data_IF_011442996592
#
_entry.id   IF_011442996592
#
_cell.length_a   1.000
_cell.length_b   1.000
_cell.length_c   1.000
_cell.angle_alpha   90.00
_cell.angle_beta   90.00
_cell.angle_gamma   90.00
#
_symmetry.space_group_name_H-M   'P 1'
#
loop_
_entity.id
_entity.type
_entity.pdbx_description
1 polymer ?
#
# COMPACT_ATOMS: atom_id res chain seq x y z
N UNK A 1 10.80 9.24 -11.31
CA UNK A 1 9.88 8.16 -10.74
C UNK A 1 10.04 7.30 -12.08
N UNK A 2 10.16 5.46 -11.91
CA UNK A 2 10.07 4.66 -12.55
C UNK A 2 8.53 4.02 -12.53
N UNK A 3 7.77 3.79 -14.18
CA UNK A 3 6.89 3.21 -14.06
C UNK A 3 7.15 2.06 -14.83
N UNK A 4 6.28 0.95 -13.94
CA UNK A 4 6.50 -0.34 -14.41
C UNK A 4 4.82 -0.70 -14.65
N UNK A 5 4.59 -1.56 -15.73
CA UNK A 5 3.36 -2.05 -16.04
C UNK A 5 3.31 -3.31 -15.66
N UNK A 6 2.03 -3.27 -14.48
CA UNK A 6 1.95 -4.89 -13.58
C UNK A 6 0.98 -5.46 -14.97
N UNK A 7 -0.26 -5.12 -15.43
CA UNK A 7 -1.46 -5.07 -15.80
C UNK A 7 -1.50 -3.76 -17.01
N UNK A 8 -2.59 -4.35 -17.76
CA UNK A 8 -2.47 -2.95 -18.91
C UNK A 8 -3.62 -1.92 -18.25
N UNK A 9 -4.10 -2.56 -16.98
CA UNK A 9 -4.52 -1.06 -16.18
C UNK A 9 -4.22 -0.72 -14.36
N UNK A 10 -2.90 -1.47 -14.80
CA UNK A 10 -2.51 -1.57 -12.99
C UNK A 10 -1.32 -1.12 -13.62
N UNK A 11 -0.26 -0.10 -12.75
CA UNK A 11 1.35 -0.11 -13.11
C UNK A 11 1.69 0.47 -11.64
N UNK A 12 2.68 -0.26 -11.04
CA UNK A 12 3.20 0.28 -10.30
C UNK A 12 4.33 1.76 -10.34
N UNK A 13 4.10 2.25 -9.54
CA UNK A 13 5.10 3.95 -9.24
C UNK A 13 6.00 3.42 -8.32
N UNK A 14 7.28 3.84 -8.47
CA UNK A 14 8.44 3.44 -7.77
C UNK A 14 9.35 4.78 -7.82
N UNK A 15 8.59 5.88 -6.58
CA UNK A 15 9.76 7.04 -5.57
C UNK A 15 11.03 6.21 -5.86
N UNK A 16 11.98 7.10 -5.11
CA UNK A 16 13.10 6.81 -4.68
C UNK A 16 13.13 5.82 -3.58
N UNK A 17 12.19 5.96 -2.45
CA UNK A 17 11.90 4.69 -1.43
C UNK A 17 10.13 4.32 -1.33
N UNK A 18 9.70 3.28 -1.07
CA UNK A 18 8.28 2.62 -1.41
C UNK A 18 7.98 2.80 -2.45
N UNK A 19 6.51 2.55 -2.75
CA UNK A 19 5.70 2.08 -4.07
C UNK A 19 4.21 2.39 -3.61
N UNK A 20 3.94 2.98 -5.32
CA UNK A 20 2.46 2.89 -4.76
C UNK A 20 2.07 2.24 -6.49
N UNK A 21 0.58 1.79 -6.31
CA UNK A 21 0.07 1.73 -7.68
C UNK A 21 -1.08 2.23 -7.82
N UNK A 22 -0.67 2.69 -9.20
CA UNK A 22 -2.45 3.70 -10.42
C UNK A 22 -2.98 2.45 -10.94
N UNK A 23 -4.40 2.20 -10.68
CA UNK A 23 -5.47 1.57 -11.03
C UNK A 23 -6.44 2.53 -12.13
N UNK A 24 -6.48 2.18 -13.33
CA UNK A 24 -7.17 3.11 -14.40
C UNK A 24 -8.29 1.99 -14.95
N UNK A 25 -9.55 2.81 -14.06
CA UNK A 25 -11.20 2.26 -14.88
C UNK A 25 -11.65 3.12 -15.71
N UNK A 26 -10.57 3.35 -16.53
CA UNK A 26 -11.00 4.12 -18.37
C UNK A 26 -11.41 5.19 -17.92
N UNK A 27 -9.97 5.83 -17.00
CA UNK A 27 -9.95 7.08 -16.81
C UNK A 27 -10.51 8.02 -15.80
N UNK A 28 -10.88 6.69 -14.81
CA UNK A 28 -11.24 7.50 -13.70
C UNK A 28 -9.88 6.29 -12.50
N UNK A 29 -8.78 7.41 -12.00
CA UNK A 29 -7.33 6.98 -11.37
C UNK A 29 -7.90 6.60 -9.69
N UNK A 30 -7.30 5.59 -9.56
CA UNK A 30 -7.01 5.06 -7.80
C UNK A 30 -5.96 5.15 -7.67
N UNK A 31 -5.30 5.66 -6.92
CA UNK A 31 -3.87 5.32 -6.23
C UNK A 31 -3.76 4.78 -4.94
N UNK A 32 -3.52 3.71 -5.01
CA UNK A 32 -3.34 2.91 -3.92
C UNK A 32 -1.51 3.33 -3.20
N UNK A 33 -1.72 3.31 -2.22
CA UNK A 33 -0.39 3.97 -1.62
C UNK A 33 0.04 5.26 -2.68
N UNK A 34 0.66 6.20 -1.66
CA UNK A 34 1.46 7.83 -1.91
C UNK A 34 2.82 8.03 -2.09
N UNK A 35 3.41 7.41 -1.57
CA UNK A 35 5.06 7.02 -1.70
C UNK A 35 5.33 8.50 0.01
N UNK A 36 6.71 8.20 -0.91
CA UNK A 36 7.29 9.08 0.40
C UNK A 36 6.79 11.02 0.34
N UNK A 37 6.99 11.98 1.49
CA UNK A 37 6.75 13.68 1.19
C UNK A 37 7.68 13.88 0.26
N UNK A 38 7.09 14.81 -0.75
CA UNK A 38 8.03 15.87 -1.44
C UNK A 38 7.53 15.31 -3.17
N UNK A 39 6.75 13.59 -3.27
CA UNK A 39 6.96 12.94 -4.29
C UNK A 39 5.76 13.17 -5.09
N UNK A 40 4.83 14.23 -4.96
CA UNK A 40 3.97 14.80 -5.62
C UNK A 40 3.60 14.68 -6.89
N UNK A 41 5.09 15.56 -7.37
CA UNK A 41 5.33 16.03 -8.64
C UNK A 41 5.18 15.04 -9.68
N UNK A 42 6.75 14.14 -9.06
CA UNK A 42 7.05 13.04 -9.84
C UNK A 42 6.09 12.11 -9.93
N UNK A 43 4.93 11.77 -9.20
CA UNK A 43 3.52 11.00 -9.28
C UNK A 43 2.79 11.51 -10.44
N UNK A 44 2.92 12.81 -10.58
CA UNK A 44 1.93 14.05 -11.22
C UNK A 44 2.44 13.78 -13.31
N UNK A 45 3.73 13.53 -13.04
CA UNK A 45 4.36 12.98 -14.51
C UNK A 45 4.36 11.90 -15.04
N UNK A 46 4.53 10.75 -13.92
CA UNK A 46 4.09 9.67 -14.21
C UNK A 46 2.41 9.40 -15.14
N UNK A 47 1.88 9.74 -14.29
CA UNK A 47 0.26 10.14 -14.46
C UNK A 47 0.21 10.60 -15.92
N UNK A 48 1.14 11.70 -16.10
CA UNK A 48 0.62 11.99 -17.83
C UNK A 48 1.82 11.38 -18.73
N UNK A 49 3.13 10.60 -18.38
CA UNK A 49 3.12 10.25 -19.07
C UNK A 49 2.50 8.56 -19.65
N UNK A 50 1.34 8.41 -18.82
CA UNK A 50 0.65 7.34 -19.15
C UNK A 50 -0.85 7.76 -19.68
N UNK A 51 -0.58 8.82 -20.28
CA UNK A 51 -2.13 9.89 -20.97
C UNK A 51 -2.59 10.16 -20.19
N UNK A 52 -2.69 9.98 -19.05
CA UNK A 52 -3.94 10.96 -17.78
C UNK A 52 -3.34 12.58 -17.23
N UNK A 53 -4.33 12.50 -16.97
CA UNK A 53 -4.21 14.24 -15.59
C UNK A 53 -4.45 13.81 -14.66
N UNK A 54 -4.20 14.97 -13.91
CA UNK A 54 -4.23 14.82 -12.08
C UNK A 54 -5.45 14.81 -11.88
N UNK A 55 -6.13 15.43 -12.74
CA UNK A 55 -7.79 15.52 -12.67
C UNK A 55 -8.19 14.39 -12.99
N UNK A 56 -7.63 13.43 -13.13
CA UNK A 56 -8.61 11.91 -13.46
C UNK A 56 -8.12 11.23 -12.67
N UNK A 57 -7.57 11.57 -11.53
CA UNK A 57 -7.24 10.91 -10.42
C UNK A 57 -8.34 11.35 -9.37
N UNK A 58 -9.05 10.29 -8.77
CA UNK A 58 -10.19 10.50 -7.85
C UNK A 58 -9.95 9.99 -6.26
N UNK A 59 -9.32 9.17 -6.35
CA UNK A 59 -8.88 8.80 -4.80
C UNK A 59 -7.22 8.10 -4.74
N UNK A 60 -7.52 8.25 -3.19
CA UNK A 60 -6.13 7.58 -2.55
C UNK A 60 -6.92 6.54 -1.45
N UNK A 61 -6.16 5.37 -1.73
CA UNK A 61 -6.51 4.69 -0.25
C UNK A 61 -5.00 4.16 0.00
N UNK A 62 -5.07 4.70 1.22
CA UNK A 62 -3.82 4.34 2.00
C UNK A 62 -3.72 2.71 2.57
N UNK A 63 -2.84 2.01 2.51
CA UNK A 63 -2.90 0.56 3.24
C UNK A 63 -2.59 1.20 4.63
N UNK A 64 -1.68 1.98 5.17
CA UNK A 64 -1.24 2.41 6.78
C UNK A 64 -0.75 3.80 6.51
N UNK A 65 -0.21 4.15 7.64
CA UNK A 65 0.35 6.09 8.02
C UNK A 65 1.50 5.92 7.55
N UNK A 66 2.86 4.79 7.83
CA UNK A 66 4.14 5.18 7.95
C UNK A 66 4.46 5.52 6.06
N UNK A 67 5.69 6.81 6.42
CA UNK A 67 6.22 7.87 5.98
C UNK A 67 5.90 7.50 4.35
N UNK A 68 6.46 6.13 3.70
CA UNK A 68 6.58 5.73 2.31
C UNK A 68 5.44 5.16 1.58
N UNK A 69 4.41 5.11 2.55
CA UNK A 69 3.30 5.16 2.07
C UNK A 69 2.22 6.07 1.73
N UNK A 70 2.18 6.99 3.04
CA UNK A 70 1.06 7.96 3.42
C UNK A 70 1.86 9.39 3.20
N UNK A 71 3.08 9.38 2.91
CA UNK A 71 4.24 10.72 2.77
C UNK A 71 3.58 11.54 1.51
N UNK A 72 3.11 11.21 0.37
CA UNK A 72 2.55 11.83 -0.73
C UNK A 72 1.42 12.22 -0.75
N UNK A 73 0.47 11.80 0.43
CA UNK A 73 -0.97 11.88 0.21
C UNK A 73 -1.63 13.37 0.86
N UNK A 74 -0.90 13.87 1.18
CA UNK A 74 -1.61 15.62 1.27
C UNK A 74 -0.92 16.52 -0.02
N UNK A 75 0.06 16.40 -0.38
CA UNK A 75 0.10 16.83 -1.78
C UNK A 75 -0.73 16.45 -2.95
N UNK A 76 -0.92 14.88 -3.05
CA UNK A 76 -1.70 14.45 -3.85
C UNK A 76 -3.29 14.50 -3.96
N UNK A 77 -3.50 14.81 -2.81
CA UNK A 77 -4.67 15.24 -2.31
C UNK A 77 -4.90 16.66 -2.48
N UNK A 78 -4.08 17.50 -2.72
CA UNK A 78 -4.66 18.99 -3.48
C UNK A 78 -4.74 18.91 -4.89
N UNK A 79 -4.59 18.01 -5.53
CA UNK A 79 -4.52 18.26 -7.39
C UNK A 79 -6.43 18.72 -7.38
N UNK A 80 -6.90 18.36 -6.64
CA UNK A 80 -8.85 18.70 -7.14
C UNK A 80 -9.65 18.12 -5.87
N UNK A 81 -10.15 17.20 -6.64
CA UNK A 81 -11.57 16.08 -5.71
C UNK A 81 -10.96 14.93 -5.50
N UNK A 82 -10.05 14.64 -5.01
CA UNK A 82 -9.45 13.56 -4.72
C UNK A 82 -9.88 13.08 -2.92
N UNK A 83 -10.62 12.33 -2.95
CA UNK A 83 -10.88 11.39 -1.91
C UNK A 83 -10.08 10.56 -0.90
N UNK A 84 -9.61 11.09 -0.02
CA UNK A 84 -8.25 9.94 0.50
C UNK A 84 -9.52 9.49 1.45
N UNK A 85 -8.97 7.81 1.76
CA UNK A 85 -9.60 6.56 2.58
C UNK A 85 -8.38 6.12 3.01
N UNK A 86 -8.45 5.80 4.17
CA UNK A 86 -7.47 4.94 5.22
C UNK A 86 -8.40 4.08 6.14
N UNK A 87 -7.91 3.02 6.74
CA UNK A 87 -8.45 2.48 7.75
C UNK A 87 -8.67 3.33 8.79
N UNK A 88 -10.13 3.14 10.19
CA UNK A 88 -10.54 3.96 10.84
C UNK A 88 -9.44 3.99 11.67
N UNK A 89 -8.45 3.31 12.12
CA UNK A 89 -7.36 3.42 13.30
C UNK A 89 -6.13 4.13 13.05
N UNK A 90 -6.07 4.19 11.33
CA UNK A 90 -4.86 5.06 10.49
C UNK A 90 -5.00 6.52 10.70
N UNK A 91 -6.92 6.73 10.64
CA UNK A 91 -7.13 8.10 10.05
C UNK A 91 -6.83 8.98 10.99
N UNK A 92 -6.57 8.78 12.57
CA UNK A 92 -6.56 9.79 13.63
C UNK A 92 -4.61 9.95 13.14
N UNK A 93 -3.94 9.21 12.74
CA UNK A 93 -2.53 9.32 12.99
C UNK A 93 -2.11 9.78 11.64
N UNK A 94 -2.74 9.43 10.31
CA UNK A 94 -2.51 10.55 9.12
C UNK A 94 -3.06 11.80 9.31
N UNK A 95 -3.94 12.34 10.06
CA UNK A 95 -4.49 13.63 10.06
C UNK A 95 -3.76 14.38 11.51
N UNK A 96 -2.69 13.65 11.70
CA UNK A 96 -1.59 14.73 12.65
C UNK A 96 -2.08 14.70 13.91
N UNK A 97 -2.96 13.71 13.97
CA UNK A 97 -4.45 14.04 15.43
C UNK A 97 -3.30 13.38 16.64
N UNK A 98 -2.78 12.37 15.90
CA UNK A 98 -2.11 11.22 17.28
C UNK A 98 -0.63 11.03 16.85
N UNK A 99 0.39 11.17 17.19
CA UNK A 99 1.45 9.82 17.07
C UNK A 99 1.50 9.04 16.72
N UNK A 100 2.08 8.12 15.36
CA UNK A 100 2.24 6.85 15.33
C UNK A 100 2.81 5.76 16.09
N UNK A 101 2.20 4.87 16.72
CA UNK A 101 3.40 3.73 17.31
C UNK A 101 4.61 3.71 16.52
N UNK A 102 6.11 3.11 17.49
CA UNK A 102 6.69 3.27 17.06
C UNK A 102 6.94 1.58 16.58
N UNK A 103 7.44 0.91 15.18
CA UNK A 103 7.34 -0.98 15.66
C UNK A 103 8.27 -1.48 16.68
N UNK A 104 7.87 -2.65 16.81
CA UNK A 104 8.89 -3.57 18.19
C UNK A 104 9.30 -4.34 17.16
N UNK A 105 10.66 -3.37 17.36
CA UNK A 105 12.21 -3.88 16.21
C UNK A 105 12.92 -4.70 17.47
N UNK A 106 13.31 -6.09 16.29
CA UNK A 106 14.51 -6.93 16.61
C UNK A 106 15.44 -6.41 16.18
N UNK A 107 17.04 -6.91 17.05
CA UNK A 107 17.89 -6.17 16.57
C UNK A 107 18.59 -6.68 15.10
N UNK A 108 17.81 -7.33 14.62
CA UNK A 108 18.12 -7.86 13.00
C UNK A 108 17.27 -6.39 12.59
N UNK A 109 15.93 -6.82 13.08
CA UNK A 109 15.25 -5.54 12.12
C UNK A 109 15.65 -3.68 12.12
N UNK A 110 16.34 -3.84 13.54
CA UNK A 110 16.68 -2.58 14.12
C UNK A 110 18.38 -2.22 12.68
N UNK A 111 18.77 -3.38 12.48
CA UNK A 111 20.07 -2.48 11.88
C UNK A 111 19.39 -2.98 10.57
N UNK A 112 18.31 -3.55 9.78
CA UNK A 112 18.09 -3.82 8.42
C UNK A 112 17.49 -2.48 8.18
N UNK A 113 16.78 -1.66 8.91
CA UNK A 113 16.00 0.16 9.35
C UNK A 113 16.65 0.78 8.83
N UNK A 114 18.08 0.19 10.00
CA UNK A 114 19.49 1.81 9.61
C UNK A 114 20.20 1.25 7.94
N UNK A 115 20.02 0.33 7.81
CA UNK A 115 20.74 -0.36 6.50
C UNK A 115 20.24 0.29 4.96
N UNK A 116 18.80 0.39 5.34
CA UNK A 116 17.45 1.13 4.05
C UNK A 116 17.53 2.01 4.21
N UNK A 117 18.45 3.37 4.92
CA UNK A 117 17.94 4.69 5.13
C UNK A 117 16.25 5.02 5.69
N UNK A 118 15.67 3.69 6.20
CA UNK A 118 14.34 4.47 6.88
C UNK A 118 14.42 5.29 7.71
N UNK A 119 15.14 5.33 8.56
CA UNK A 119 14.90 6.38 9.65
C UNK A 119 15.69 7.61 9.34
N UNK A 120 16.34 8.05 7.79
CA UNK A 120 16.27 9.12 7.23
C UNK A 120 14.70 10.03 6.25
N UNK A 121 13.70 9.00 6.27
CA UNK A 121 12.37 9.28 5.54
C UNK A 121 12.12 10.61 6.09
N UNK A 122 11.68 11.60 5.60
CA UNK A 122 10.61 12.44 5.87
C UNK A 122 9.10 12.22 6.39
N UNK A 123 9.20 12.89 7.54
CA UNK A 123 8.05 12.40 8.54
C UNK A 123 6.48 12.90 7.07
N UNK A 124 5.49 11.98 7.29
CA UNK A 124 4.71 12.04 6.63
C UNK A 124 3.86 13.58 6.87
N UNK A 125 3.61 14.36 5.89
CA UNK A 125 2.76 15.45 6.47
C UNK A 125 1.22 15.03 6.80
N UNK A 126 0.81 16.07 7.18
CA UNK A 126 -0.94 15.33 8.10
C UNK A 126 -1.55 15.69 6.87
N UNK A 127 -2.38 14.58 6.80
CA UNK A 127 -3.23 14.35 5.39
C UNK A 127 -5.23 14.21 6.04
N UNK A 128 -6.01 14.97 5.15
CA UNK A 128 -7.13 14.68 5.33
C UNK A 128 -7.47 13.31 5.18
N UNK A 129 -8.40 12.80 5.80
CA UNK A 129 -8.97 11.31 5.63
C UNK A 129 -10.50 11.42 5.20
N UNK A 130 -11.43 11.54 4.16
CA UNK A 130 -12.15 11.85 4.04
C UNK A 130 -13.29 10.67 3.99
N UNK A 131 -13.14 9.20 3.79
CA UNK A 131 -13.61 8.34 4.27
C UNK A 131 -12.71 7.24 5.28
N UNK A 132 -13.15 6.69 6.46
CA UNK A 132 -12.58 5.88 7.31
C UNK A 132 -13.16 4.25 6.85
N UNK A 133 -12.25 3.74 6.47
CA UNK A 133 -12.50 2.21 6.33
C UNK A 133 -12.49 1.00 7.13
N UNK A 134 -13.12 0.41 7.19
CA UNK A 134 -13.14 -1.03 8.04
C UNK A 134 -13.10 -2.33 7.10
N UNK A 135 -12.86 -3.68 7.64
CA UNK A 135 -12.73 -5.14 7.44
C UNK A 135 -13.85 -5.09 6.69
N UNK A 136 -14.07 -5.49 5.26
CA UNK A 136 -15.38 -6.09 4.71
C UNK A 136 -15.97 -4.73 4.00
N UNK A 137 -15.48 -3.78 3.94
CA UNK A 137 -16.27 -2.45 3.23
C UNK A 137 -15.56 -2.72 1.66
N UNK A 138 -16.08 -1.95 0.84
CA UNK A 138 -16.16 -1.82 -0.50
C UNK A 138 -15.78 -0.68 -1.23
N UNK A 139 -15.05 -0.22 -1.99
CA UNK A 139 -14.30 1.25 -2.40
C UNK A 139 -14.43 0.80 -3.52
N UNK A 140 -15.30 1.82 -4.32
CA UNK A 140 -15.51 1.78 -6.13
C UNK A 140 -14.45 2.15 -7.35
N UNK A 141 -13.81 1.00 -7.33
CA UNK A 141 -12.72 0.91 -8.60
C UNK A 141 -12.41 -0.29 -8.71
N UNK A 142 -11.62 -0.77 -9.68
CA UNK A 142 -11.42 -2.01 -9.96
C UNK A 142 -12.84 -3.23 -9.96
N UNK A 143 -14.19 -3.10 -10.32
CA UNK A 143 -15.40 -3.85 -10.10
C UNK A 143 -15.72 -3.86 -8.82
N UNK A 144 -14.99 -3.20 -7.41
CA UNK A 144 -15.56 -3.32 -6.16
C UNK A 144 -14.14 -3.76 -5.38
N UNK A 145 -13.26 -2.88 -5.12
CA UNK A 145 -12.36 -3.55 -4.27
C UNK A 145 -12.28 -3.49 -2.92
N UNK A 146 -12.58 -4.86 -2.28
CA UNK A 146 -12.38 -5.37 -1.20
C UNK A 146 -11.59 -5.11 -0.23
N UNK A 147 -11.90 -4.60 1.04
CA UNK A 147 -11.26 -4.00 2.21
C UNK A 147 -11.11 -5.21 3.07
N UNK A 148 -9.86 -5.29 3.60
CA UNK A 148 -9.44 -6.70 4.13
C UNK A 148 -8.90 -5.81 5.38
N UNK A 149 -9.00 -5.96 6.56
CA UNK A 149 -8.08 -5.33 7.56
C UNK A 149 -7.17 -6.41 7.79
N UNK A 150 -5.78 -5.85 7.64
CA UNK A 150 -4.11 -6.81 8.14
C UNK A 150 -3.61 -6.20 9.57
N UNK A 151 -4.57 -6.42 10.50
CA UNK A 151 -3.60 -5.95 11.37
C UNK A 151 -2.12 -6.68 11.96
N UNK A 152 -1.03 -5.72 12.31
CA UNK A 152 -0.09 -6.65 13.07
C UNK A 152 1.22 -5.36 12.24
N UNK A 153 1.54 -5.17 11.17
CA UNK A 153 2.26 -4.11 10.84
C UNK A 153 1.92 -3.03 11.06
N UNK A 154 0.67 -2.38 11.01
CA UNK A 154 0.39 -1.29 11.92
C UNK A 154 -1.01 -1.98 12.40
N UNK A 155 -1.53 -0.90 13.52
CA UNK A 155 -2.51 -1.68 13.85
C UNK A 155 -4.15 -1.50 12.97
N UNK A 156 -4.32 -0.98 11.84
CA UNK A 156 -5.03 -0.45 11.00
C UNK A 156 -4.45 -0.79 9.87
N UNK A 157 -3.83 -1.76 9.40
CA UNK A 157 -3.14 -1.66 7.95
C UNK A 157 -4.44 -2.68 7.28
N UNK A 158 -4.24 -2.25 6.25
CA UNK A 158 -5.17 -3.18 5.17
C UNK A 158 -5.00 -3.72 3.84
N UNK A 159 -5.08 -4.38 3.50
CA UNK A 159 -5.19 -4.88 1.70
C UNK A 159 -6.37 -4.46 1.31
N UNK A 160 -6.38 -4.82 -0.02
CA UNK A 160 -7.51 -4.31 -1.59
C UNK A 160 -7.39 -5.82 -1.93
N UNK A 161 -8.35 -6.33 -1.98
CA UNK A 161 -8.62 -7.30 -3.37
C UNK A 161 -9.56 -6.89 -4.08
N UNK A 162 -9.25 -7.43 -5.38
CA UNK A 162 -9.93 -7.37 -6.48
C UNK A 162 -10.46 -8.15 -7.05
N UNK A 163 -11.60 -8.82 -6.49
CA UNK A 163 -11.86 -10.47 -7.26
C UNK A 163 -12.17 -10.48 -8.70
N UNK A 164 -12.75 -9.97 -8.77
CA UNK A 164 -12.71 -9.39 -10.66
C UNK A 164 -11.46 -9.50 -11.31
N UNK A 165 -10.21 -9.42 -11.03
CA UNK A 165 -9.41 -8.88 -11.68
C UNK A 165 -8.21 -9.78 -11.25
N UNK A 166 -8.48 -10.94 -10.26
CA UNK A 166 -7.89 -11.44 -9.64
C UNK A 166 -6.56 -10.63 -8.65
N UNK A 167 -6.48 -9.69 -8.52
CA UNK A 167 -5.44 -8.79 -7.95
C UNK A 167 -5.26 -8.43 -6.50
N UNK A 168 -4.63 -8.47 -5.88
CA UNK A 168 -4.22 -8.09 -3.94
C UNK A 168 -3.24 -7.41 -4.49
N UNK A 169 -3.72 -5.70 -3.47
CA UNK A 169 -2.61 -4.89 -2.83
C UNK A 169 -2.59 -5.10 -1.76
N UNK A 170 -1.14 -5.76 -0.88
CA UNK A 170 -1.13 -6.13 0.60
C UNK A 170 -0.56 -5.32 1.30
N UNK A 171 -0.17 -4.20 1.22
CA UNK A 171 0.78 -2.92 2.06
C UNK A 171 2.13 -3.81 2.29
N UNK A 172 2.33 -3.58 3.49
CA UNK A 172 3.26 -4.13 4.20
C UNK A 172 2.76 -5.46 4.83
N UNK A 173 2.06 -6.06 5.11
CA UNK A 173 1.89 -7.08 5.18
C UNK A 173 2.29 -8.35 4.45
N UNK A 174 2.76 -7.95 3.53
CA UNK A 174 3.55 -9.18 2.22
C UNK A 174 4.92 -8.50 1.61
N UNK A 175 5.83 -8.96 1.81
CA UNK A 175 7.19 -8.55 0.70
C UNK A 175 7.77 -9.62 -0.16
N UNK A 176 8.13 -9.11 -1.18
CA UNK A 176 8.73 -9.67 -2.22
C UNK A 176 9.89 -9.24 -2.88
N UNK A 177 11.06 -10.25 -1.62
CA UNK A 177 12.20 -9.67 -2.16
C UNK A 177 13.30 -10.87 -2.49
N UNK A 178 13.84 -10.95 -3.69
CA UNK A 178 14.63 -11.66 -4.29
C UNK A 178 14.25 -12.94 -4.71
N UNK A 179 12.95 -12.82 -5.21
CA UNK A 179 11.96 -13.74 -5.84
C UNK A 179 11.33 -14.65 -4.82
N UNK A 180 11.83 -14.25 -3.31
CA UNK A 180 10.47 -14.66 -2.38
C UNK A 180 9.84 -13.72 -1.94
N UNK A 181 8.51 -14.55 -1.68
CA UNK A 181 7.35 -13.97 -0.92
C UNK A 181 7.76 -14.39 0.82
N UNK A 182 7.42 -13.37 1.30
CA UNK A 182 7.58 -13.28 2.94
C UNK A 182 6.82 -12.42 3.34
N UNK A 183 6.76 -12.62 5.01
CA UNK A 183 5.95 -11.76 5.84
C UNK A 183 6.77 -10.49 5.54
N UNK A 184 5.96 -9.45 5.86
CA UNK A 184 6.61 -8.08 6.29
C UNK A 184 6.79 -7.67 7.54
N UNK A 185 8.04 -6.76 7.18
CA UNK A 185 9.12 -6.36 8.46
C UNK A 185 8.58 -5.25 9.23
N UNK A 186 9.01 -4.72 10.34
CA UNK A 186 9.27 -3.35 11.17
C UNK A 186 7.66 -3.94 11.98
N UNK A 187 7.36 -4.95 12.37
CA UNK A 187 5.98 -5.02 12.83
C UNK A 187 5.20 -4.56 14.05
N UNK A 188 4.48 -3.68 14.67
CA UNK A 188 4.21 -3.38 16.00
C UNK A 188 3.24 -5.02 16.36
N UNK A 189 2.47 -6.23 16.07
CA UNK A 189 2.42 -6.92 16.74
C UNK A 189 2.72 -8.43 15.38
N UNK A 190 3.90 -8.93 15.43
CA UNK A 190 4.26 -9.88 14.75
C UNK A 190 3.57 -11.51 14.40
N UNK A 191 2.85 -11.43 15.84
CA UNK A 191 2.12 -12.55 15.80
C UNK A 191 0.46 -12.51 14.81
N UNK A 192 0.22 -11.70 15.36
CA UNK A 192 -1.15 -10.61 14.59
C UNK A 192 -0.82 -9.96 13.14
N UNK A 193 0.57 -9.92 12.74
CA UNK A 193 0.82 -9.77 11.10
C UNK A 193 0.83 -11.35 10.31
N UNK A 194 1.12 -12.31 11.05
CA UNK A 194 1.12 -13.43 10.73
C UNK A 194 -0.47 -14.35 10.51
N UNK A 195 -0.80 -13.79 11.22
CA UNK A 195 -2.68 -14.35 11.75
C UNK A 195 -3.15 -13.87 10.19
N UNK A 196 -2.57 -12.39 9.79
CA UNK A 196 -3.12 -11.22 8.81
C UNK A 196 -2.54 -11.78 7.46
N UNK A 197 -1.42 -12.60 7.30
CA UNK A 197 -0.51 -13.08 5.75
C UNK A 197 -1.06 -14.04 5.52
N UNK A 198 -1.60 -15.05 7.09
CA UNK A 198 -2.25 -16.36 6.55
C UNK A 198 -3.33 -15.95 5.92
N UNK A 199 -4.45 -15.01 6.44
CA UNK A 199 -5.88 -14.73 6.20
C UNK A 199 -5.14 -14.72 4.51
N UNK A 200 -4.80 -13.59 3.77
CA UNK A 200 -4.26 -13.32 2.94
C UNK A 200 -3.74 -14.73 1.85
N UNK A 201 -3.27 -15.51 2.47
CA UNK A 201 -2.87 -16.43 1.82
C UNK A 201 -3.86 -17.43 1.32
N UNK A 202 -5.43 -16.77 1.77
CA UNK A 202 -6.86 -18.16 1.50
C UNK A 202 -7.59 -17.80 0.01
N UNK A 203 -6.65 -16.56 0.00
CA UNK A 203 -7.47 -15.61 -0.78
C UNK A 203 -7.22 -16.22 -2.14
N UNK A 204 -7.97 -16.35 -3.56
CA UNK A 204 -8.01 -16.72 -4.86
C UNK A 204 -7.57 -15.19 -5.42
N UNK A 205 -5.99 -15.35 -5.94
CA UNK A 205 -5.28 -14.28 -6.57
C UNK A 205 -4.16 -14.07 -7.18
N UNK A 206 -4.78 -14.01 -8.61
CA UNK A 206 -3.13 -14.47 -9.86
C UNK A 206 -2.25 -13.32 -9.56
N UNK A 207 -2.15 -11.74 -9.27
CA UNK A 207 -1.24 -10.91 -9.20
C UNK A 207 -1.19 -10.59 -7.56
N UNK A 208 -0.15 -10.27 -6.58
CA UNK A 208 -0.37 -9.77 -5.71
C UNK A 208 0.65 -8.73 -5.83
N UNK A 209 0.06 -6.55 -5.38
CA UNK A 209 0.75 -5.89 -5.11
C UNK A 209 1.19 -5.87 -4.18
N UNK A 210 2.66 -6.40 -3.45
CA UNK A 210 3.00 -5.64 -2.25
C UNK A 210 3.86 -4.35 -2.08
N UNK A 211 3.62 -4.19 -0.70
CA UNK A 211 4.07 -3.20 -0.04
C UNK A 211 5.89 -2.57 -0.53
N UNK A 212 6.73 -3.59 -0.48
CA UNK A 212 7.99 -3.51 -1.06
C UNK A 212 8.54 -4.54 -1.53
N UNK A 213 9.06 -4.49 -2.72
CA UNK A 213 9.40 -5.35 -3.98
C UNK A 213 8.78 -5.67 -4.96
N UNK A 214 9.05 -6.52 -6.06
CA UNK A 214 8.34 -6.66 -7.21
C UNK A 214 7.36 -7.83 -7.21
N UNK A 215 6.15 -6.98 -7.91
CA UNK A 215 5.00 -8.04 -7.98
C UNK A 215 4.97 -8.95 -8.05
N UNK A 216 3.94 -9.77 -7.03
CA UNK A 216 4.11 -11.26 -7.59
C UNK A 216 3.22 -11.62 -8.78
N UNK A 217 3.72 -12.07 -9.79
CA UNK A 217 2.93 -12.25 -11.15
C UNK A 217 2.34 -13.83 -11.10
N UNK A 218 1.62 -14.42 -11.81
CA UNK A 218 1.20 -15.77 -12.51
C UNK A 218 0.95 -16.29 -10.92
N UNK A 219 -0.09 -16.65 -10.17
CA UNK A 219 -0.76 -17.32 -9.02
C UNK A 219 -0.29 -17.19 -8.06
N UNK A 220 -0.32 -15.81 -7.82
CA UNK A 220 0.13 -14.74 -6.61
C UNK A 220 -0.08 -15.66 -5.34
N UNK A 221 -1.86 -16.58 -5.50
CA UNK A 221 -2.36 -17.45 -4.59
C UNK A 221 -1.35 -18.27 -3.76
N UNK A 222 -0.66 -19.47 -4.98
CA UNK A 222 -0.07 -20.18 -4.48
C UNK A 222 1.33 -19.82 -4.13
N UNK A 223 2.18 -18.59 -3.98
CA UNK A 223 3.03 -18.28 -3.83
C UNK A 223 2.68 -17.73 -2.39
N UNK A 224 1.90 -17.08 -1.62
CA UNK A 224 1.25 -16.41 -0.44
C UNK A 224 1.39 -17.74 0.37
N UNK A 225 0.16 -19.26 -0.26
CA UNK A 225 -0.09 -20.16 0.32
C UNK A 225 1.27 -20.92 0.61
N UNK A 226 2.30 -21.33 -0.19
CA UNK A 226 3.40 -21.57 0.03
C UNK A 226 4.24 -20.78 1.19
N UNK A 227 4.45 -19.53 1.30
CA UNK A 227 4.83 -18.92 2.12
C UNK A 227 4.53 -19.06 3.55
N UNK A 228 2.52 -19.02 3.84
CA UNK A 228 2.34 -19.10 4.95
C UNK A 228 2.49 -20.46 5.14
N UNK A 229 2.49 -22.03 4.83
CA UNK A 229 3.23 -23.35 5.10
C UNK A 229 4.23 -23.08 5.65
N UNK A 230 5.14 -21.81 5.73
CA UNK A 230 6.60 -22.41 6.00
C UNK A 230 6.71 -21.21 7.13
N UNK A 231 5.71 -20.54 7.62
CA UNK A 231 5.86 -19.75 9.28
C UNK A 231 5.12 -20.67 9.83
#
# INVERSE_FOLDING_TARGET
>A
MKIVEVLPRLHMLLPDFGQAYLWDDGGSLTLVDAGIAGCGEAVAEAVGRLGFRREDLRRIVLTHFHEDHAGGAAEISAWGDVEVLAHRLEAPIIRGEVPGPPPDFTDEERALHRSLGAHLLPPAPPCRVDRELTDGDVVGFGGGARVIATPGHTGGSLALHLPEHGVLFTGDTVAHVEGRVMPGVFNLDRDEMLRSFRRLADLDVQVACVGHGEPVMDDAGAALRAAAAAL
#
